data_IF_776633064259
#
_entry.id   IF_776633064259
#
_cell.length_a   1.000
_cell.length_b   1.000
_cell.length_c   1.000
_cell.angle_alpha   90.00
_cell.angle_beta   90.00
_cell.angle_gamma   90.00
#
_symmetry.space_group_name_H-M   'P 1'
#
loop_
_entity.id
_entity.type
_entity.pdbx_description
1 polymer ?
#
# COMPACT_ATOMS: atom_id res chain seq x y z
N UNK A 1 -9.69 0.62 -0.72
CA UNK A 1 -9.12 -0.45 -1.57
C UNK A 1 -8.69 -1.93 -1.05
N UNK A 2 -9.26 -3.08 -1.13
CA UNK A 2 -8.30 -3.95 -0.89
C UNK A 2 -8.62 -5.29 -2.09
N UNK A 3 -7.24 -5.84 -1.76
CA UNK A 3 -7.64 -7.52 -2.64
C UNK A 3 -6.98 -8.50 -1.45
N UNK A 4 -8.02 -9.47 -2.17
CA UNK A 4 -8.38 -10.61 -0.83
C UNK A 4 -8.32 -11.80 -1.79
N UNK A 5 -7.40 -12.64 -1.24
CA UNK A 5 -7.19 -14.40 -1.89
C UNK A 5 -8.26 -15.29 -1.78
N UNK A 6 -8.57 -15.50 -2.31
CA UNK A 6 -10.32 -16.34 -2.17
C UNK A 6 -10.13 -17.77 -1.83
N UNK A 7 -10.47 -17.76 -0.72
CA UNK A 7 -10.49 -19.45 0.11
C UNK A 7 -10.21 -20.41 -0.68
N UNK A 8 -9.53 -21.44 -1.17
CA UNK A 8 -9.77 -22.82 -1.68
C UNK A 8 -9.25 -22.39 -2.88
N UNK A 9 -8.64 -21.32 -3.26
CA UNK A 9 -8.13 -21.08 -4.81
C UNK A 9 -6.71 -21.22 -4.72
N UNK A 10 -5.66 -21.04 -3.73
CA UNK A 10 -4.70 -20.70 -3.35
C UNK A 10 -4.18 -22.04 -2.64
N UNK A 11 -2.48 -22.43 -2.11
CA UNK A 11 -2.01 -23.60 -1.57
C UNK A 11 -2.29 -23.33 -0.15
N UNK A 12 -2.50 -24.47 0.34
CA UNK A 12 -2.56 -24.74 1.92
C UNK A 12 -1.63 -24.34 2.37
N UNK A 13 -1.42 -23.64 3.68
CA UNK A 13 -0.50 -22.63 4.00
C UNK A 13 0.82 -22.89 3.80
N UNK A 14 2.22 -22.30 3.77
CA UNK A 14 3.41 -22.32 4.75
C UNK A 14 3.18 -20.84 6.08
N UNK A 15 3.92 -21.65 6.31
CA UNK A 15 3.99 -21.02 7.91
C UNK A 15 4.50 -19.03 7.17
N UNK A 16 3.89 -18.28 7.73
CA UNK A 16 4.01 -17.00 7.32
C UNK A 16 3.63 -15.97 7.01
N UNK A 17 3.66 -14.61 7.84
CA UNK A 17 2.49 -13.74 8.35
C UNK A 17 2.27 -12.57 7.46
N UNK A 18 2.95 -13.30 5.81
CA UNK A 18 2.92 -12.65 4.83
C UNK A 18 2.08 -13.49 3.80
N UNK A 19 1.76 -14.75 3.78
CA UNK A 19 1.14 -15.58 3.07
C UNK A 19 0.23 -15.40 2.82
N UNK A 20 -0.77 -15.11 1.70
CA UNK A 20 -2.41 -15.03 1.24
C UNK A 20 -2.67 -14.40 2.14
N UNK A 21 -2.45 -13.43 2.36
CA UNK A 21 -3.31 -12.32 3.42
C UNK A 21 -3.59 -11.20 2.46
N UNK A 22 -4.37 -10.24 3.15
CA UNK A 22 -5.47 -9.57 2.13
C UNK A 22 -4.03 -8.10 2.24
N UNK A 23 -4.10 -7.49 1.30
CA UNK A 23 -3.76 -6.31 0.79
C UNK A 23 -4.61 -5.07 0.32
N UNK A 24 -4.55 -3.90 1.11
CA UNK A 24 -5.24 -2.92 0.98
C UNK A 24 -4.97 -1.96 1.70
N UNK A 25 -6.33 -0.46 2.14
CA UNK A 25 -6.28 0.05 2.52
C UNK A 25 -7.81 0.69 2.83
N UNK A 26 -8.52 0.48 3.68
CA UNK A 26 -10.05 1.15 4.18
C UNK A 26 -9.90 1.96 4.67
N UNK A 27 -9.27 2.60 5.16
CA UNK A 27 -9.01 3.98 5.94
C UNK A 27 -9.58 5.23 4.84
N UNK A 28 -10.41 5.86 5.23
CA UNK A 28 -10.74 6.90 4.70
C UNK A 28 -9.20 8.17 5.08
N UNK A 29 -8.47 7.90 3.71
CA UNK A 29 -6.85 8.69 3.80
C UNK A 29 -7.59 10.01 3.98
N UNK A 30 -8.47 10.68 3.05
CA UNK A 30 -9.27 12.22 2.99
C UNK A 30 -9.40 13.06 4.14
N UNK A 31 -9.47 12.23 5.63
CA UNK A 31 -9.81 13.29 6.80
C UNK A 31 -8.50 12.74 7.53
N UNK A 32 -7.61 12.50 7.15
CA UNK A 32 -5.98 13.04 7.81
C UNK A 32 -5.01 13.51 6.98
N UNK A 33 -5.00 13.30 6.08
CA UNK A 33 -4.41 14.06 4.63
C UNK A 33 -3.87 15.63 5.10
N UNK A 34 -2.49 15.55 5.40
CA UNK A 34 -1.58 16.45 5.76
C UNK A 34 -1.92 17.77 4.11
N UNK A 35 -2.37 18.73 4.85
CA UNK A 35 -2.61 20.07 4.18
C UNK A 35 -2.07 20.18 2.81
N UNK A 36 -0.50 20.09 2.73
CA UNK A 36 0.36 19.73 1.43
C UNK A 36 0.04 18.82 0.81
N UNK A 37 -0.34 17.57 0.94
CA UNK A 37 -0.93 16.76 0.27
C UNK A 37 -2.40 16.73 -0.28
N UNK A 38 -3.49 17.44 0.58
CA UNK A 38 -4.26 17.26 0.63
C UNK A 38 -4.94 17.98 -1.28
N UNK A 39 -5.86 17.11 -2.21
CA UNK A 39 -6.92 17.63 -3.37
C UNK A 39 -7.81 17.70 -3.07
N UNK A 40 -8.14 19.28 -3.21
CA UNK A 40 -9.72 19.66 -2.50
C UNK A 40 -10.46 19.16 -4.07
N UNK A 41 -11.60 19.41 -3.93
CA UNK A 41 -12.91 19.42 -4.61
C UNK A 41 -13.92 20.36 -3.97
N UNK A 42 -15.55 19.95 -4.11
CA UNK A 42 -16.56 21.00 -4.40
C UNK A 42 -16.99 19.72 -3.06
N UNK A 43 -16.82 20.46 -1.40
CA UNK A 43 -17.17 19.71 -0.17
C UNK A 43 -16.05 19.39 0.17
N UNK A 44 -14.97 19.53 0.25
CA UNK A 44 -13.94 19.54 0.76
C UNK A 44 -12.60 18.66 0.32
N UNK A 45 -11.78 17.31 0.82
CA UNK A 45 -10.61 16.88 0.37
C UNK A 45 -11.49 15.90 -0.52
N UNK A 46 -11.04 15.43 -1.48
CA UNK A 46 -11.27 14.12 -2.52
C UNK A 46 -9.92 13.05 -2.74
N UNK A 47 -9.02 13.65 -2.12
CA UNK A 47 -7.75 12.81 -2.22
C UNK A 47 -6.49 13.34 -1.96
N UNK A 48 -5.70 12.11 -1.59
CA UNK A 48 -4.41 12.80 -0.78
C UNK A 48 -3.27 12.21 -1.80
N UNK A 49 -2.66 13.19 -2.26
CA UNK A 49 -1.21 12.71 -3.01
C UNK A 49 -0.41 12.26 -2.37
N UNK A 50 0.50 11.33 -2.46
CA UNK A 50 1.61 10.84 -2.42
C UNK A 50 2.83 12.37 -1.77
N UNK A 51 3.67 11.91 -1.39
CA UNK A 51 4.89 12.78 -1.11
C UNK A 51 5.56 13.36 -2.00
N UNK A 52 6.04 12.11 -3.31
CA UNK A 52 6.16 12.24 -4.51
C UNK A 52 5.45 12.49 -5.32
N UNK A 53 4.41 12.37 -5.42
CA UNK A 53 3.45 12.81 -6.16
C UNK A 53 3.13 14.41 -6.20
N UNK A 54 3.64 15.35 -4.86
CA UNK A 54 3.36 16.29 -4.25
C UNK A 54 4.17 17.11 -4.52
N UNK A 55 5.24 16.66 -4.82
CA UNK A 55 6.92 17.51 -4.50
C UNK A 55 7.74 17.48 -5.65
N UNK A 56 7.40 16.11 -6.46
CA UNK A 56 8.79 15.43 -6.94
C UNK A 56 9.99 15.41 -6.79
N UNK A 57 10.28 15.74 -5.31
CA UNK A 57 11.75 15.37 -4.87
C UNK A 57 12.21 13.94 -4.66
N UNK A 58 13.62 13.45 -5.21
CA UNK A 58 14.25 12.30 -5.30
C UNK A 58 13.97 11.66 -3.81
N UNK A 59 14.28 12.31 -2.82
CA UNK A 59 13.97 11.47 -1.74
C UNK A 59 12.65 10.86 -1.62
N UNK A 60 11.84 11.46 -1.78
CA UNK A 60 10.44 11.05 -1.28
C UNK A 60 10.08 10.04 -2.71
N UNK A 61 10.77 10.11 -4.06
CA UNK A 61 10.37 9.23 -4.78
C UNK A 61 11.08 7.89 -4.91
N UNK A 62 12.10 7.90 -3.86
CA UNK A 62 13.03 6.88 -3.97
C UNK A 62 14.07 6.87 -5.35
N UNK A 63 14.54 7.81 -5.93
CA UNK A 63 15.39 8.44 -6.99
C UNK A 63 16.60 8.44 -6.93
N UNK A 64 17.60 8.33 -7.89
CA UNK A 64 19.05 8.57 -7.85
C UNK A 64 19.62 8.22 -6.94
N UNK A 65 20.35 9.15 -5.84
CA UNK A 65 21.18 8.76 -4.62
C UNK A 65 19.87 8.37 -3.62
N UNK A 66 18.93 8.01 -3.93
CA UNK A 66 17.71 7.47 -3.02
C UNK A 66 17.35 6.14 -3.22
N UNK A 67 17.81 5.62 -4.61
CA UNK A 67 17.54 4.13 -4.98
C UNK A 67 17.49 2.96 -4.56
N UNK A 68 17.43 3.17 -3.04
CA UNK A 68 17.82 2.24 -2.59
C UNK A 68 16.74 1.92 -1.21
N UNK A 69 16.58 0.77 -0.58
CA UNK A 69 15.96 0.55 0.63
C UNK A 69 16.50 1.04 1.64
N UNK A 70 18.17 1.19 1.63
CA UNK A 70 18.60 2.11 2.60
C UNK A 70 19.00 3.62 2.55
N UNK A 71 19.21 3.95 1.48
CA UNK A 71 19.63 5.39 0.87
C UNK A 71 17.82 6.12 0.78
N UNK A 72 16.49 5.39 0.89
CA UNK A 72 15.31 5.67 1.19
C UNK A 72 14.16 5.43 2.12
N UNK A 73 14.97 5.82 3.34
CA UNK A 73 14.43 5.39 4.75
C UNK A 73 12.73 6.34 4.41
N UNK A 74 11.96 4.85 5.58
CA UNK A 74 10.59 5.77 5.81
C UNK A 74 10.76 6.86 6.21
N UNK A 75 9.81 8.16 5.58
CA UNK A 75 9.69 9.62 6.11
C UNK A 75 8.34 9.67 6.35
N UNK A 76 8.47 11.27 6.99
CA UNK A 76 7.34 11.52 7.73
C UNK A 76 5.64 11.09 7.07
N UNK A 77 5.45 11.67 5.51
CA UNK A 77 4.40 11.21 5.08
C UNK A 77 4.38 10.26 4.94
N UNK A 78 5.33 9.44 4.42
CA UNK A 78 4.76 7.92 4.11
C UNK A 78 4.08 6.79 5.72
N UNK A 79 4.94 7.43 6.64
CA UNK A 79 4.41 7.37 7.91
C UNK A 79 2.78 7.40 8.24
N UNK A 80 2.39 8.38 7.55
CA UNK A 80 1.09 8.91 7.69
C UNK A 80 0.11 7.48 6.99
N UNK A 81 0.42 7.14 5.87
CA UNK A 81 -0.18 6.75 4.92
C UNK A 81 -0.21 5.32 6.02
N UNK A 82 1.30 4.93 5.99
CA UNK A 82 1.40 3.59 6.89
C UNK A 82 0.58 3.34 7.93
N UNK A 83 0.63 4.31 8.92
CA UNK A 83 -0.31 4.02 10.62
C UNK A 83 -1.94 4.03 10.22
N UNK A 84 -2.23 4.77 9.00
CA UNK A 84 -3.67 4.36 7.93
C UNK A 84 -3.90 2.86 7.53
N UNK A 85 -3.04 2.55 7.19
CA UNK A 85 -3.13 1.57 5.83
C UNK A 85 -2.21 0.49 6.46
N UNK A 86 -1.92 -0.24 7.29
CA UNK A 86 -0.49 -1.34 7.28
C UNK A 86 -0.54 -2.26 6.43
N UNK A 87 -1.36 -2.36 5.63
CA UNK A 87 -1.31 -4.14 4.76
C UNK A 87 -1.22 -2.98 3.31
N UNK A 88 -0.76 -1.78 3.15
CA UNK A 88 -0.50 -1.56 1.98
C UNK A 88 0.64 -0.77 2.08
N UNK A 89 1.11 -0.65 0.53
CA UNK A 89 2.52 0.24 0.28
C UNK A 89 2.66 1.89 0.74
N UNK A 90 3.23 2.10 1.26
CA UNK A 90 3.03 3.50 1.90
C UNK A 90 3.72 4.46 1.13
N UNK A 91 4.91 4.05 0.46
CA UNK A 91 6.26 4.24 -0.09
C UNK A 91 6.86 2.95 -1.37
N UNK A 92 7.79 3.85 -2.06
CA UNK A 92 8.21 3.15 -3.14
C UNK A 92 8.91 1.60 -2.38
N UNK A 93 9.77 1.51 -0.75
CA UNK A 93 10.22 0.68 -0.80
C UNK A 93 9.81 -0.10 0.86
N UNK A 94 8.52 0.15 0.70
CA UNK A 94 7.43 -0.35 1.67
C UNK A 94 7.36 -1.71 1.91
N UNK A 95 7.92 -2.76 1.24
CA UNK A 95 7.96 -4.64 1.00
C UNK A 95 8.29 -4.99 2.56
N UNK A 96 8.99 -4.71 3.47
CA UNK A 96 8.43 -5.55 4.49
C UNK A 96 7.86 -5.79 5.53
N UNK A 97 6.55 -4.79 5.47
CA UNK A 97 5.75 -5.28 5.92
C UNK A 97 4.09 -5.24 4.64
N UNK A 98 4.31 -4.67 3.59
CA UNK A 98 3.37 -4.75 2.70
C UNK A 98 3.23 -5.60 1.15
N UNK A 99 4.56 -6.53 1.24
CA UNK A 99 4.68 -7.40 0.03
C UNK A 99 3.94 -9.31 0.98
N UNK A 100 2.83 -8.84 0.07
CA UNK A 100 2.20 -10.64 0.45
C UNK A 100 2.04 -11.12 -0.98
N UNK A 101 2.49 -12.90 -0.71
CA UNK A 101 2.66 -13.87 -1.87
C UNK A 101 1.46 -15.09 -1.52
N UNK A 102 1.10 -15.47 -2.69
CA UNK A 102 -0.05 -16.23 -2.31
C UNK A 102 0.46 -17.49 -3.49
N UNK A 103 0.95 -18.68 -3.37
CA UNK A 103 0.86 -19.72 -4.15
C UNK A 103 -0.48 -20.63 -4.82
N UNK A 104 -0.46 -20.70 -5.68
CA UNK A 104 -1.47 -21.60 -6.52
C UNK A 104 -1.75 -22.92 -6.38
N UNK A 105 -2.90 -23.28 -6.28
CA UNK A 105 -2.93 -24.99 -6.09
C UNK A 105 -3.18 -25.76 -7.27
N UNK A 106 -1.44 -26.70 -7.42
CA UNK A 106 -2.25 -27.35 -8.92
C UNK A 106 -3.07 -28.35 -8.42
N UNK A 107 -3.95 -28.92 -8.80
CA UNK A 107 -4.25 -27.74 -10.86
C UNK A 107 -5.22 -26.86 -9.89
N UNK A 108 -4.73 -25.51 -10.60
CA UNK A 108 -5.14 -24.72 -10.45
C UNK A 108 -5.00 -23.17 -10.39
N UNK A 109 -5.53 -22.30 -10.55
CA UNK A 109 -5.47 -20.62 -10.02
C UNK A 109 -5.86 -20.05 -9.04
N UNK A 110 -5.08 -19.03 -8.33
CA UNK A 110 -5.45 -18.66 -7.07
C UNK A 110 -6.56 -17.21 -7.76
N UNK A 111 -7.23 -16.72 -7.44
CA UNK A 111 -8.61 -16.12 -7.56
C UNK A 111 -8.23 -15.01 -6.42
N UNK A 112 -9.03 -13.56 -6.65
CA UNK A 112 -8.71 -12.51 -5.93
C UNK A 112 -10.12 -11.77 -5.99
N UNK A 113 -10.76 -11.41 -4.84
CA UNK A 113 -11.65 -10.02 -4.77
C UNK A 113 -11.02 -8.50 -4.95
N UNK A 114 -11.54 -7.84 -5.57
CA UNK A 114 -10.88 -6.58 -5.62
C UNK A 114 -12.52 -5.51 -4.82
N UNK A 115 -12.30 -5.02 -3.96
CA UNK A 115 -13.17 -4.30 -2.95
C UNK A 115 -13.07 -2.94 -2.97
N UNK A 116 -13.91 -2.07 -3.24
CA UNK A 116 -13.89 -0.77 -3.03
C UNK A 116 -14.79 0.03 -1.97
N UNK A 117 -14.16 0.46 -1.33
CA UNK A 117 -15.18 0.54 0.62
C UNK A 117 -15.68 -0.29 0.78
N UNK A 118 -14.92 -1.49 1.24
CA UNK A 118 -15.17 -2.59 1.67
C UNK A 118 -15.02 -2.61 3.55
#
# INVERSE_FOLDING_TARGET
MSMQPVAGTHAGQPSGDRYCRRAGCNSDLNRSCPLELQVRGTGGVVACKSACTAFNRDDYCCRGAHNTPATCPPFQYSRVFKSACPQAYSYAYDDQTSTFTCDNQWPGQTHYDITFCG
#
